data_IF_490164139025
#
_entry.id   IF_490164139025
#
_cell.length_a   1.000
_cell.length_b   1.000
_cell.length_c   1.000
_cell.angle_alpha   90.00
_cell.angle_beta   90.00
_cell.angle_gamma   90.00
#
_symmetry.space_group_name_H-M   'P 1'
#
loop_
_entity.id
_entity.type
_entity.pdbx_description
1 polymer ?
#
# COMPACT_ATOMS: atom_id res chain seq x y z
N UNK A 1 -25.88 8.01 37.98
CA UNK A 1 -25.51 7.25 37.15
C UNK A 1 -25.38 7.34 36.05
N UNK A 2 -23.90 7.33 35.11
CA UNK A 2 -24.11 7.28 33.61
C UNK A 2 -24.58 7.94 32.62
N UNK A 3 -24.80 9.49 32.54
CA UNK A 3 -24.86 9.90 30.97
C UNK A 3 -23.54 9.40 30.47
N UNK A 4 -24.16 8.07 29.47
CA UNK A 4 -23.03 7.70 28.54
C UNK A 4 -23.51 8.45 27.50
N UNK A 5 -22.88 9.76 27.46
CA UNK A 5 -22.59 10.87 26.15
C UNK A 5 -21.65 10.24 25.29
N UNK A 6 -21.50 9.16 24.36
CA UNK A 6 -21.03 8.71 23.32
C UNK A 6 -20.94 10.64 22.77
N UNK A 7 -19.44 10.92 22.43
CA UNK A 7 -19.58 11.96 21.93
C UNK A 7 -19.88 11.67 20.46
N UNK A 8 -21.03 12.92 20.00
CA UNK A 8 -21.50 12.81 18.93
C UNK A 8 -20.79 13.65 18.09
N UNK A 9 -19.80 13.01 17.22
CA UNK A 9 -19.11 13.54 16.25
C UNK A 9 -19.13 14.89 15.69
N UNK A 10 -20.46 15.65 15.75
CA UNK A 10 -20.98 15.89 14.78
C UNK A 10 -20.35 17.76 13.93
N UNK A 11 -20.11 18.76 14.54
CA UNK A 11 -20.22 19.67 13.66
C UNK A 11 -18.88 20.47 13.82
N UNK A 12 -17.33 19.62 14.27
CA UNK A 12 -16.00 20.42 13.63
C UNK A 12 -15.14 19.99 13.05
N UNK A 13 -15.09 18.47 12.20
CA UNK A 13 -14.26 17.82 11.55
C UNK A 13 -14.23 18.41 10.03
N UNK A 14 -15.16 18.55 9.54
CA UNK A 14 -15.25 18.10 8.07
C UNK A 14 -14.56 19.11 6.97
N UNK A 15 -13.48 19.87 7.28
CA UNK A 15 -12.32 20.34 5.78
C UNK A 15 -11.26 19.87 6.12
N UNK A 16 -10.87 19.33 7.65
CA UNK A 16 -9.63 18.60 7.47
C UNK A 16 -9.28 16.97 7.62
N UNK A 17 -11.11 16.49 7.46
CA UNK A 17 -11.02 15.09 7.45
C UNK A 17 -10.77 14.51 6.40
N UNK A 18 -10.97 15.10 4.92
CA UNK A 18 -11.44 14.65 4.05
C UNK A 18 -9.96 14.63 3.52
N UNK A 19 -9.24 15.54 3.55
CA UNK A 19 -7.76 14.95 3.30
C UNK A 19 -6.84 14.10 4.31
N UNK A 20 -7.25 13.79 5.19
CA UNK A 20 -6.65 12.42 5.92
C UNK A 20 -7.12 11.24 5.54
N UNK A 21 -8.61 11.30 5.13
CA UNK A 21 -9.22 10.29 4.68
C UNK A 21 -8.48 9.60 3.61
N UNK A 22 -8.51 10.70 2.22
CA UNK A 22 -8.11 10.22 1.09
C UNK A 22 -6.20 9.52 1.72
N UNK A 23 -5.60 10.69 2.24
CA UNK A 23 -4.33 10.29 2.71
C UNK A 23 -4.08 8.58 3.01
N UNK A 24 -5.20 8.70 4.39
CA UNK A 24 -5.21 7.08 4.94
C UNK A 24 -5.58 5.80 3.55
N UNK A 25 -6.40 5.91 2.84
CA UNK A 25 -7.12 5.47 1.81
C UNK A 25 -5.44 4.77 0.93
N UNK A 26 -4.62 6.10 0.62
CA UNK A 26 -3.86 6.15 -0.17
C UNK A 26 -2.61 4.86 0.51
N UNK A 27 -2.11 5.23 1.34
CA UNK A 27 -0.99 4.28 2.07
C UNK A 27 -2.07 2.66 3.07
N UNK A 28 -3.30 2.59 2.74
CA UNK A 28 -3.73 1.24 2.90
C UNK A 28 -3.72 0.62 1.42
N UNK A 29 -4.03 1.50 0.15
CA UNK A 29 -3.64 0.90 -0.99
C UNK A 29 -2.07 0.73 -1.33
N UNK A 30 -1.64 1.01 -0.90
CA UNK A 30 0.18 1.17 -0.58
C UNK A 30 0.60 -0.27 -0.18
N UNK A 31 0.00 -0.29 1.41
CA UNK A 31 -0.17 -1.82 2.29
C UNK A 31 -0.48 -3.04 1.07
N UNK A 32 -1.43 -2.45 1.24
CA UNK A 32 -1.96 -3.87 -0.06
C UNK A 32 -1.64 -4.53 -1.49
N UNK A 33 -0.23 -3.58 -2.10
CA UNK A 33 0.06 -3.26 -2.87
C UNK A 33 -0.51 -2.80 -4.50
N UNK A 34 -1.40 -2.23 -3.98
CA UNK A 34 -2.02 -1.95 -5.04
C UNK A 34 -1.10 -0.62 -5.38
N UNK A 35 0.15 -0.12 -5.57
CA UNK A 35 0.77 1.29 -6.24
C UNK A 35 0.08 1.93 -7.25
N UNK A 36 -1.17 1.37 -8.49
CA UNK A 36 -1.67 1.63 -8.98
C UNK A 36 -2.79 2.99 -8.86
N UNK A 37 -3.69 2.09 -7.91
CA UNK A 37 -4.63 2.59 -7.40
C UNK A 37 -4.43 3.62 -6.87
N UNK A 38 -3.29 3.31 -5.55
CA UNK A 38 -2.43 4.62 -4.87
C UNK A 38 -2.11 6.39 -5.64
N UNK A 39 -2.01 5.91 -6.25
CA UNK A 39 -1.20 7.28 -7.81
C UNK A 39 -2.74 7.52 -8.45
N UNK A 40 -3.88 6.60 -8.74
CA UNK A 40 -4.81 7.63 -9.54
C UNK A 40 -5.39 8.10 -8.03
N UNK A 41 -5.84 7.72 -6.92
CA UNK A 41 -6.25 8.56 -6.13
C UNK A 41 -5.32 9.47 -5.40
N UNK A 42 -4.21 9.57 -5.53
CA UNK A 42 -3.38 10.90 -5.29
C UNK A 42 -3.83 11.84 -6.45
N UNK A 43 -3.55 11.40 -7.73
CA UNK A 43 -3.53 12.19 -8.63
C UNK A 43 -5.16 12.91 -8.77
N UNK A 44 -6.18 12.18 -8.12
CA UNK A 44 -7.60 12.73 -8.31
C UNK A 44 -7.82 13.46 -7.49
N UNK A 45 -6.74 13.04 -6.44
CA UNK A 45 -7.44 14.43 -5.33
C UNK A 45 -6.37 15.61 -5.29
N UNK A 46 -5.28 15.69 -5.96
CA UNK A 46 -4.08 16.68 -5.72
C UNK A 46 -4.40 17.27 -7.02
N UNK A 47 -4.75 16.39 -8.68
CA UNK A 47 -4.46 17.34 -9.68
C UNK A 47 -3.25 17.28 -10.41
N UNK A 48 -2.49 16.55 -9.47
CA UNK A 48 -0.58 16.42 -10.16
C UNK A 48 -0.83 15.69 -11.55
N UNK A 49 0.42 15.82 -12.52
CA UNK A 49 0.34 14.47 -13.81
C UNK A 49 0.80 13.72 -12.90
N UNK A 50 1.04 12.43 -14.02
CA UNK A 50 1.14 11.00 -13.83
C UNK A 50 2.65 10.99 -12.94
N UNK A 51 3.32 11.90 -13.44
CA UNK A 51 4.75 11.53 -12.52
C UNK A 51 4.85 11.97 -11.70
N UNK A 52 4.45 13.43 -11.24
CA UNK A 52 4.41 14.02 -9.66
C UNK A 52 3.87 13.02 -8.82
N UNK A 53 2.69 12.44 -9.36
CA UNK A 53 2.22 11.73 -8.39
C UNK A 53 2.48 10.18 -8.33
N UNK A 54 3.31 9.27 -9.47
CA UNK A 54 4.30 8.69 -9.02
C UNK A 54 5.18 9.04 -7.80
N UNK A 55 6.07 9.97 -8.20
CA UNK A 55 7.20 10.42 -7.55
C UNK A 55 6.73 10.19 -5.95
N UNK A 56 5.64 11.01 -5.58
CA UNK A 56 5.52 11.28 -4.58
C UNK A 56 5.04 9.82 -3.91
N UNK A 57 4.02 9.06 -4.66
CA UNK A 57 4.04 7.43 -4.21
C UNK A 57 5.50 6.56 -4.04
N UNK A 58 6.09 6.70 -4.62
CA UNK A 58 7.27 6.18 -4.74
C UNK A 58 8.25 6.78 -3.36
N UNK A 59 8.66 7.87 -3.23
CA UNK A 59 8.62 8.68 -1.72
C UNK A 59 8.31 8.08 -0.89
N UNK A 60 6.65 8.17 -0.91
CA UNK A 60 5.87 7.30 0.54
C UNK A 60 6.43 5.76 0.68
N UNK A 61 6.62 5.10 -0.12
CA UNK A 61 6.52 3.80 -0.31
C UNK A 61 8.30 3.67 0.54
N UNK A 62 9.31 4.34 -0.06
CA UNK A 62 10.03 4.00 0.34
C UNK A 62 10.60 4.67 2.06
N UNK A 63 9.67 5.51 2.08
CA UNK A 63 10.06 6.52 3.82
C UNK A 63 8.80 5.48 4.87
N UNK A 64 8.27 4.75 4.11
CA UNK A 64 6.86 3.70 4.85
C UNK A 64 7.77 2.29 5.11
N UNK A 65 8.62 2.01 4.64
CA UNK A 65 9.17 0.70 4.31
C UNK A 65 7.89 -0.20 3.59
N UNK A 66 7.32 0.44 2.70
CA UNK A 66 6.03 -0.34 2.37
C UNK A 66 6.71 -1.62 1.23
N UNK A 67 6.50 -2.66 2.52
CA UNK A 67 7.39 -4.01 1.48
C UNK A 67 6.37 -4.29 0.48
N UNK A 68 6.04 -4.32 -0.45
CA UNK A 68 5.24 -4.39 -1.33
C UNK A 68 5.96 -5.96 -2.45
N UNK A 69 5.35 -6.72 -1.74
CA UNK A 69 5.32 -8.40 -1.75
C UNK A 69 5.96 -8.92 -3.64
N UNK A 70 6.93 -8.39 -4.06
CA UNK A 70 6.98 -8.71 -5.24
C UNK A 70 7.61 -10.09 -4.98
N UNK A 71 6.46 -11.27 -5.13
CA UNK A 71 7.01 -12.66 -5.04
C UNK A 71 8.41 -13.05 -6.76
N UNK A 72 9.65 -12.97 -6.01
CA UNK A 72 10.44 -13.58 -6.93
C UNK A 72 11.54 -14.63 -5.71
N UNK A 73 10.85 -14.67 -4.30
CA UNK A 73 11.86 -15.52 -3.58
C UNK A 73 11.51 -16.85 -3.60
N UNK A 74 9.96 -17.49 -3.91
CA UNK A 74 9.57 -18.43 -4.05
C UNK A 74 9.81 -19.30 -5.60
N UNK A 75 10.22 -18.44 -6.54
CA UNK A 75 10.60 -18.90 -7.86
C UNK A 75 11.87 -19.92 -7.41
N UNK A 76 13.07 -19.28 -7.33
CA UNK A 76 14.51 -19.80 -6.20
C UNK A 76 14.39 -21.08 -5.68
N UNK A 77 13.60 -21.03 -5.25
CA UNK A 77 13.49 -22.08 -3.98
C UNK A 77 12.84 -23.41 -4.41
N UNK A 78 11.61 -23.11 -5.55
CA UNK A 78 11.91 -23.98 -6.04
C UNK A 78 12.01 -24.74 -7.21
N UNK A 79 13.00 -23.62 -8.14
CA UNK A 79 13.60 -24.24 -9.36
C UNK A 79 14.92 -24.76 -8.43
N UNK A 80 15.94 -24.72 -8.05
CA UNK A 80 16.85 -24.99 -6.98
C UNK A 80 16.49 -26.30 -6.22
N UNK A 81 15.26 -26.43 -5.80
CA UNK A 81 14.69 -27.66 -5.29
C UNK A 81 14.11 -29.13 -6.49
N UNK A 82 13.70 -28.46 -7.29
CA UNK A 82 13.65 -29.09 -8.98
C UNK A 82 15.16 -29.56 -9.40
N UNK A 83 16.07 -28.77 -9.10
CA UNK A 83 17.18 -29.32 -10.13
C UNK A 83 17.90 -30.53 -9.18
N UNK A 84 18.30 -30.16 -7.92
CA UNK A 84 18.62 -31.06 -7.03
C UNK A 84 17.97 -32.37 -7.16
N UNK A 85 16.95 -32.64 -7.28
CA UNK A 85 16.22 -33.55 -7.16
C UNK A 85 16.21 -34.36 -8.46
N UNK A 86 16.01 -33.36 -9.75
CA UNK A 86 16.53 -34.41 -10.85
C UNK A 86 17.90 -35.05 -11.12
N UNK A 87 18.86 -33.71 -10.59
CA UNK A 87 20.69 -34.92 -10.19
C UNK A 87 20.27 -36.24 -9.76
N UNK A 88 19.89 -36.27 -8.59
CA UNK A 88 19.95 -37.22 -7.65
C UNK A 88 19.25 -38.88 -8.70
N UNK A 89 18.23 -38.03 -9.50
CA UNK A 89 17.88 -39.27 -10.44
C UNK A 89 18.68 -39.94 -11.67
N UNK A 90 19.46 -38.99 -12.04
CA UNK A 90 20.23 -38.96 -12.69
C UNK A 90 22.24 -39.69 -12.50
N UNK A 91 21.88 -40.07 -11.12
CA UNK A 91 23.39 -41.01 -10.75
C UNK A 91 22.13 -42.07 -9.90
#
# INVERSE_FOLDING_TARGET
MNDENQPSPSDQEDAANGQSEVAQHIIESLRQGNKIQAIKDYRESTGEGLKESKEAIDALIEKYDIQMKSGCASMLLFATSLVLLIIIWIQ
#
